data_IF_695440193936
#
_entry.id   IF_695440193936
#
_cell.length_a   1.000
_cell.length_b   1.000
_cell.length_c   1.000
_cell.angle_alpha   90.00
_cell.angle_beta   90.00
_cell.angle_gamma   90.00
#
_symmetry.space_group_name_H-M   'P 1'
#
loop_
_entity.id
_entity.type
_entity.pdbx_description
1 polymer ?
#
# COMPACT_ATOMS: atom_id res chain seq x y z
N UNK A 1 -13.01 -8.62 27.09
CA UNK A 1 -13.17 -7.17 26.91
C UNK A 1 -14.26 -5.75 27.42
N UNK A 2 -13.93 -4.89 27.86
CA UNK A 2 -14.97 -3.86 27.70
C UNK A 2 -14.76 -3.23 26.33
N UNK A 3 -16.07 -2.76 25.71
CA UNK A 3 -16.26 -2.10 24.77
C UNK A 3 -15.26 -0.54 24.53
N UNK A 4 -14.76 -0.06 25.36
CA UNK A 4 -14.40 0.89 25.88
C UNK A 4 -12.71 0.49 25.68
N UNK A 5 -12.25 -0.20 25.73
CA UNK A 5 -10.95 -0.81 25.80
C UNK A 5 -10.55 -1.01 24.41
N UNK A 6 -11.13 -1.73 24.07
CA UNK A 6 -11.45 -2.10 22.66
C UNK A 6 -11.83 -0.64 21.38
N UNK A 7 -12.04 0.33 22.30
CA UNK A 7 -12.42 1.19 21.14
C UNK A 7 -10.99 2.31 21.34
N UNK A 8 -10.45 2.08 22.39
CA UNK A 8 -9.25 3.28 22.89
C UNK A 8 -8.06 2.42 21.88
N UNK A 9 -7.79 1.15 22.51
CA UNK A 9 -6.83 -0.05 21.23
C UNK A 9 -7.10 -0.21 19.95
N UNK A 10 -8.12 0.37 19.03
CA UNK A 10 -8.35 0.20 17.58
C UNK A 10 -8.06 1.76 17.35
N UNK A 11 -8.57 2.81 18.04
CA UNK A 11 -8.39 4.08 17.94
C UNK A 11 -6.92 4.89 18.15
N UNK A 12 -6.29 4.34 19.04
CA UNK A 12 -5.12 4.87 19.29
C UNK A 12 -4.22 4.76 17.77
N UNK A 13 -3.75 4.27 16.66
CA UNK A 13 -3.11 4.20 15.51
C UNK A 13 -3.72 4.66 14.95
N UNK A 14 -4.84 4.92 14.45
CA UNK A 14 -5.55 6.01 13.47
C UNK A 14 -5.38 7.31 14.19
N UNK A 15 -5.54 7.35 15.45
CA UNK A 15 -5.21 9.21 15.95
C UNK A 15 -3.75 9.41 15.64
N UNK A 16 -2.73 8.30 16.16
CA UNK A 16 -1.33 8.74 16.06
C UNK A 16 -1.06 9.10 14.37
N UNK A 17 -1.56 8.20 13.47
CA UNK A 17 -1.24 9.05 12.34
C UNK A 17 -2.28 9.98 11.68
N UNK A 18 -3.66 10.87 12.36
CA UNK A 18 -3.93 11.88 12.27
C UNK A 18 -3.01 12.82 12.39
N UNK A 19 -2.54 12.63 13.79
CA UNK A 19 -2.06 13.18 14.07
C UNK A 19 -0.27 13.68 13.44
N UNK A 20 0.30 12.62 13.51
CA UNK A 20 1.09 13.25 12.27
C UNK A 20 1.30 13.17 11.00
N UNK A 21 0.03 13.47 10.72
CA UNK A 21 -0.81 13.95 9.35
C UNK A 21 -0.89 15.87 9.39
N UNK A 22 -1.13 15.75 10.60
CA UNK A 22 -1.40 17.43 11.21
C UNK A 22 -0.55 17.99 11.41
N UNK A 23 0.81 17.30 12.11
CA UNK A 23 2.67 17.86 11.98
C UNK A 23 2.89 17.67 10.41
N UNK A 24 2.62 17.48 9.79
CA UNK A 24 2.94 17.34 8.46
C UNK A 24 2.55 18.97 7.67
N UNK A 25 1.11 18.94 7.62
CA UNK A 25 0.55 19.95 7.53
C UNK A 25 0.73 21.22 7.51
N UNK A 26 0.88 21.23 9.17
CA UNK A 26 1.65 22.31 9.67
C UNK A 26 3.10 22.99 9.42
N UNK A 27 3.86 22.08 9.41
CA UNK A 27 5.21 22.01 8.96
C UNK A 27 5.38 22.72 7.07
N UNK A 28 4.49 22.25 6.43
CA UNK A 28 4.18 22.64 5.33
C UNK A 28 3.64 23.87 4.89
N UNK A 29 2.89 24.84 5.97
CA UNK A 29 2.17 25.97 6.26
C UNK A 29 3.07 27.32 5.68
N UNK A 30 3.36 27.99 4.88
CA UNK A 30 3.80 29.16 4.09
C UNK A 30 4.49 30.08 5.07
N UNK A 31 3.86 29.89 6.63
CA UNK A 31 4.47 30.34 7.71
C UNK A 31 5.43 29.55 8.37
N UNK A 32 5.30 28.29 8.12
CA UNK A 32 6.99 27.65 8.65
C UNK A 32 7.79 27.41 7.52
N UNK A 33 7.55 26.40 6.56
CA UNK A 33 8.06 26.32 5.27
C UNK A 33 9.19 25.04 5.37
N UNK A 34 8.98 24.04 6.32
CA UNK A 34 9.54 23.18 6.52
C UNK A 34 9.94 21.98 5.67
N UNK A 35 8.77 21.58 5.73
CA UNK A 35 8.54 21.04 4.92
C UNK A 35 7.46 21.33 3.09
N UNK A 36 8.38 22.57 2.40
CA UNK A 36 8.00 22.68 1.31
C UNK A 36 8.47 21.93 0.20
N UNK A 37 7.56 22.24 -0.65
CA UNK A 37 8.08 21.30 -2.24
C UNK A 37 9.44 20.73 -2.41
N UNK A 38 10.67 21.58 -2.40
CA UNK A 38 12.14 20.76 -1.90
C UNK A 38 12.06 19.92 -1.01
N UNK A 39 11.88 20.36 -0.06
CA UNK A 39 12.01 19.42 1.14
C UNK A 39 11.45 18.30 1.43
N UNK A 40 10.14 18.30 0.96
CA UNK A 40 9.01 16.83 0.73
C UNK A 40 9.85 16.31 -0.55
N UNK A 41 10.39 16.57 -1.67
CA UNK A 41 10.80 15.27 -2.78
C UNK A 41 12.41 15.06 -2.00
N UNK A 42 13.61 15.72 -1.73
CA UNK A 42 14.08 15.36 -1.17
C UNK A 42 13.97 13.91 0.13
N UNK A 43 12.90 14.27 1.19
CA UNK A 43 12.53 12.76 2.20
C UNK A 43 11.75 12.07 1.39
N UNK A 44 11.06 12.17 0.17
CA UNK A 44 11.18 11.22 -0.21
C UNK A 44 11.68 10.40 -1.09
N UNK A 45 12.84 11.01 -1.84
CA UNK A 45 13.73 10.26 -1.88
C UNK A 45 14.54 9.60 -0.95
N UNK A 46 15.22 9.84 0.19
CA UNK A 46 15.36 9.44 1.55
C UNK A 46 14.62 8.07 1.53
N UNK A 47 12.63 8.05 2.03
CA UNK A 47 11.84 7.52 2.07
C UNK A 47 12.23 5.92 0.83
N UNK A 48 12.35 6.32 -0.41
CA UNK A 48 11.70 5.33 -1.22
C UNK A 48 13.40 4.88 -1.35
N UNK A 49 14.62 5.24 -1.15
CA UNK A 49 15.93 4.73 -1.83
C UNK A 49 16.26 4.08 -0.27
N UNK A 50 16.03 4.37 0.72
CA UNK A 50 16.94 4.40 1.98
C UNK A 50 15.51 4.19 2.84
N UNK A 51 15.13 4.44 3.59
CA UNK A 51 13.76 3.84 4.55
C UNK A 51 13.27 2.92 4.62
N UNK A 52 12.18 2.97 3.33
CA UNK A 52 11.24 1.88 2.69
C UNK A 52 12.44 0.53 2.60
N UNK A 53 13.43 0.43 1.71
CA UNK A 53 13.80 -0.82 1.85
C UNK A 53 14.47 -1.61 3.43
N UNK A 54 15.43 -0.85 3.69
CA UNK A 54 15.47 -0.69 5.05
C UNK A 54 14.61 -1.06 5.99
N UNK A 55 13.94 -0.80 6.17
CA UNK A 55 12.31 -1.67 6.79
C UNK A 55 11.74 -2.62 6.64
N UNK A 56 11.72 -2.78 4.94
CA UNK A 56 11.15 -4.21 4.28
C UNK A 56 11.98 -5.00 4.56
N UNK A 57 13.11 -5.00 4.06
CA UNK A 57 14.44 -5.90 4.18
C UNK A 57 14.73 -6.44 5.86
N UNK A 58 14.49 -5.68 6.54
CA UNK A 58 14.66 -6.08 8.28
C UNK A 58 13.80 -6.79 8.61
N UNK A 59 12.00 -6.29 8.35
CA UNK A 59 11.01 -7.20 8.50
C UNK A 59 10.93 -8.62 7.79
N UNK A 60 11.38 -8.63 6.72
CA UNK A 60 11.53 -9.91 5.94
C UNK A 60 12.35 -10.60 6.47
N UNK A 61 13.46 -10.14 7.11
CA UNK A 61 14.59 -11.39 7.39
C UNK A 61 14.26 -11.56 8.58
N UNK A 62 13.93 -11.04 9.54
CA UNK A 62 13.15 -11.21 10.62
C UNK A 62 12.44 -12.11 10.98
N UNK A 63 11.23 -12.37 10.01
CA UNK A 63 10.16 -13.09 9.76
C UNK A 63 10.29 -14.52 8.99
N UNK A 64 10.90 -14.25 7.45
CA UNK A 64 11.38 -15.37 7.12
C UNK A 64 12.29 -16.35 8.05
N UNK A 65 11.75 -17.50 8.32
CA UNK A 65 11.85 -18.82 8.69
C UNK A 65 10.99 -20.26 7.83
N UNK A 66 12.22 -20.55 7.72
CA UNK A 66 11.37 -22.30 7.19
C UNK A 66 10.44 -22.48 7.67
N UNK A 67 10.29 -22.60 9.38
CA UNK A 67 8.95 -22.97 10.03
C UNK A 67 7.16 -22.26 9.94
N UNK A 68 8.37 -20.43 10.52
CA UNK A 68 7.46 -19.88 9.81
C UNK A 68 6.29 -19.37 8.30
N UNK A 69 7.44 -19.79 7.15
CA UNK A 69 6.77 -20.03 5.97
C UNK A 69 5.55 -21.13 5.44
N UNK A 70 5.88 -22.02 6.39
CA UNK A 70 5.43 -23.62 6.40
C UNK A 70 3.93 -23.34 7.49
N UNK A 71 4.46 -22.35 8.47
CA UNK A 71 2.82 -22.62 9.28
C UNK A 71 1.98 -21.12 9.19
N UNK A 72 2.92 -20.43 8.48
CA UNK A 72 1.65 -18.82 7.76
C UNK A 72 1.46 -18.56 6.78
N UNK A 73 2.09 -19.80 5.67
CA UNK A 73 1.44 -19.51 4.48
C UNK A 73 0.65 -18.92 3.72
N UNK A 74 -0.72 -19.24 4.46
CA UNK A 74 -2.09 -18.83 4.01
C UNK A 74 -1.98 -17.24 4.27
N UNK A 75 -1.30 -16.51 5.34
CA UNK A 75 -1.55 -15.13 5.18
C UNK A 75 -0.76 -14.13 4.20
N UNK A 76 0.38 -14.30 3.51
CA UNK A 76 0.31 -13.83 2.09
C UNK A 76 -0.84 -14.17 1.22
N UNK A 77 -0.85 -15.39 1.18
CA UNK A 77 -2.21 -15.65 -0.05
C UNK A 77 -3.77 -14.73 0.08
N UNK A 78 -3.72 -14.89 1.85
CA UNK A 78 -5.24 -13.70 2.55
C UNK A 78 -4.81 -12.58 1.87
N UNK A 79 -3.35 -11.80 1.89
CA UNK A 79 -3.46 -10.55 1.53
C UNK A 79 -3.54 -10.18 -0.28
N UNK A 80 -2.63 -11.64 -0.91
CA UNK A 80 -2.93 -11.16 -2.01
C UNK A 80 -4.13 -11.03 -2.43
N UNK A 81 -5.30 -12.00 -1.97
CA UNK A 81 -6.20 -12.10 -2.44
C UNK A 81 -6.93 -10.73 -1.70
N UNK A 82 -6.88 -10.49 -1.00
CA UNK A 82 -7.76 -9.11 -0.19
C UNK A 82 -7.10 -7.55 -1.16
N UNK A 83 -5.59 -7.63 -1.86
CA UNK A 83 -5.46 -6.33 -2.76
C UNK A 83 -6.27 -7.07 -3.95
N UNK A 84 -6.24 -8.55 -4.47
CA UNK A 84 -7.16 -8.59 -5.95
C UNK A 84 -8.74 -8.25 -5.95
N UNK A 85 -9.32 -8.54 -4.63
CA UNK A 85 -10.57 -7.93 -4.48
C UNK A 85 -10.64 -6.41 -4.48
N UNK A 86 -10.22 -5.84 -3.77
CA UNK A 86 -9.67 -4.51 -3.98
C UNK A 86 -9.13 -3.60 -4.92
N UNK A 87 -8.66 -4.21 -6.37
CA UNK A 87 -8.25 -3.71 -7.07
C UNK A 87 -9.35 -4.35 -8.14
N UNK A 88 -10.33 -5.36 -8.01
CA UNK A 88 -11.59 -5.65 -8.94
C UNK A 88 -12.69 -4.30 -8.58
N UNK A 89 -12.54 -4.30 -7.23
CA UNK A 89 -13.56 -3.48 -6.59
C UNK A 89 -13.33 -1.33 -6.66
N UNK A 90 -11.99 -1.41 -6.92
CA UNK A 90 -11.89 -0.12 -7.21
C UNK A 90 -11.76 -0.06 -8.88
N UNK A 91 -11.22 -1.02 -9.50
CA UNK A 91 -11.45 -0.87 -11.33
C UNK A 91 -13.30 -0.55 -11.30
N UNK A 92 -14.15 -1.38 -10.70
CA UNK A 92 -15.51 -1.21 -10.85
C UNK A 92 -15.89 0.51 -10.02
N UNK A 93 -15.60 0.88 -9.63
CA UNK A 93 -15.43 1.95 -8.81
C UNK A 93 -15.16 3.23 -10.21
N UNK A 94 -14.12 2.94 -10.16
CA UNK A 94 -13.60 3.79 -11.44
C UNK A 94 -14.24 4.02 -13.16
N UNK A 95 -14.99 2.87 -13.24
CA UNK A 95 -16.44 2.98 -14.14
C UNK A 95 -17.74 3.68 -13.69
N UNK A 96 -17.80 3.25 -12.21
CA UNK A 96 -19.01 3.86 -12.04
C UNK A 96 -19.08 5.48 -11.72
N UNK A 97 -18.19 5.68 -11.43
CA UNK A 97 -17.59 7.59 -11.22
C UNK A 97 -17.47 7.65 -12.10
N UNK A 98 -16.87 7.70 -13.29
CA UNK A 98 -16.37 7.93 -14.66
C UNK A 98 -15.16 9.16 -14.14
N UNK A 99 -14.00 7.69 -13.23
CA UNK A 99 -12.92 8.86 -12.67
C UNK A 99 -11.86 8.73 -13.80
N UNK A 100 -11.18 10.39 -13.92
CA UNK A 100 -10.40 10.95 -15.07
C UNK A 100 -9.72 9.66 -15.06
N UNK A 101 -8.86 9.85 -16.41
CA UNK A 101 -7.21 8.98 -16.16
C UNK A 101 -6.15 9.19 -15.60
N UNK A 102 -6.29 10.08 -14.85
CA UNK A 102 -5.04 10.06 -14.21
C UNK A 102 -5.16 9.77 -12.71
N UNK A 103 -6.19 9.97 -12.35
CA UNK A 103 -6.73 9.47 -10.62
C UNK A 103 -7.41 7.37 -10.77
N UNK A 104 -7.52 6.97 -11.75
CA UNK A 104 -7.58 5.38 -12.15
C UNK A 104 -6.37 4.43 -11.39
N UNK A 105 -5.12 5.22 -11.39
CA UNK A 105 -4.41 4.40 -10.94
C UNK A 105 -4.39 4.31 -9.34
N UNK A 106 -4.61 5.71 -9.07
CA UNK A 106 -4.61 5.88 -7.57
C UNK A 106 -6.04 5.38 -6.56
N UNK A 107 -7.21 5.51 -7.17
CA UNK A 107 -8.32 5.00 -7.10
C UNK A 107 -8.25 3.11 -6.73
N UNK A 108 -7.73 2.83 -7.58
CA UNK A 108 -7.22 1.35 -7.12
C UNK A 108 -6.03 0.82 -6.54
N UNK A 109 -5.30 1.75 -6.29
CA UNK A 109 -4.57 2.06 -5.62
C UNK A 109 -4.80 2.07 -3.98
N UNK A 110 -5.92 2.90 -3.59
CA UNK A 110 -6.25 3.29 -2.37
C UNK A 110 -7.60 1.84 -2.06
N UNK A 111 -7.93 1.12 -2.94
CA UNK A 111 -8.83 0.38 -2.86
C UNK A 111 -8.06 -0.91 -2.71
N UNK A 112 -6.87 -1.82 -3.14
CA UNK A 112 -6.45 -2.51 -3.21
C UNK A 112 -5.07 -2.62 -1.96
N UNK A 113 -4.69 -1.60 -1.90
CA UNK A 113 -3.45 -1.77 -0.85
C UNK A 113 -3.74 -1.12 0.63
N UNK A 114 -3.39 -1.98 1.81
CA UNK A 114 -3.55 -1.55 3.26
C UNK A 114 -2.09 -0.96 3.69
N UNK A 115 -2.26 -0.24 4.73
CA UNK A 115 -1.66 0.16 5.80
C UNK A 115 -1.05 -0.88 6.64
N UNK A 116 -0.78 -2.22 6.56
CA UNK A 116 -0.90 -3.68 7.22
C UNK A 116 0.23 -2.95 7.95
N UNK A 117 1.69 -1.81 7.92
CA UNK A 117 2.63 -2.29 8.50
C UNK A 117 2.13 -1.61 9.64
N UNK A 118 1.94 -0.19 9.44
CA UNK A 118 2.03 0.46 10.99
C UNK A 118 0.81 0.18 11.87
N UNK A 119 -0.37 -0.24 11.30
CA UNK A 119 -1.39 -0.03 12.12
C UNK A 119 -1.38 -1.34 12.52
N UNK A 120 -1.19 -2.64 12.10
CA UNK A 120 -1.12 -4.22 12.79
C UNK A 120 0.04 -4.21 13.86
N UNK A 121 0.96 -3.23 13.97
CA UNK A 121 2.38 -3.32 14.28
C UNK A 121 1.87 -2.45 15.64
N UNK A 122 0.51 -2.09 15.93
CA UNK A 122 0.10 -1.07 16.92
C UNK A 122 -0.92 -2.34 17.53
N UNK A 123 -2.06 -2.54 16.90
CA UNK A 123 -3.01 -2.89 17.23
C UNK A 123 -3.01 -4.85 17.76
N UNK A 124 -2.09 -5.03 16.83
CA UNK A 124 -2.06 -6.50 17.36
C UNK A 124 -1.63 -6.99 19.02
N UNK A 125 -0.19 -6.10 19.18
CA UNK A 125 0.26 -6.29 20.35
C UNK A 125 -0.38 -5.77 21.39
N UNK A 126 -1.08 -4.69 21.43
CA UNK A 126 -1.58 -3.84 22.26
C UNK A 126 -3.43 -4.38 22.34
N UNK A 127 -3.70 -5.26 21.59
CA UNK A 127 -4.57 -6.38 21.98
C UNK A 127 -4.33 -7.55 22.60
N UNK A 128 -3.06 -7.62 22.86
CA UNK A 128 -2.58 -8.69 23.21
C UNK A 128 -2.29 -8.44 24.74
N UNK A 129 -1.87 -7.66 25.43
CA UNK A 129 -1.96 -6.48 26.61
C UNK A 129 -2.87 -6.05 27.02
N UNK A 130 -3.54 -5.96 26.35
CA UNK A 130 -5.49 -6.04 26.99
C UNK A 130 -5.65 -6.99 28.03
N UNK A 131 -6.00 -6.32 29.29
CA UNK A 131 -6.68 -7.28 30.35
C UNK A 131 -8.29 -8.01 30.14
N UNK A 132 -7.97 -10.07 30.50
CA UNK A 132 -8.50 -10.31 29.60
C UNK A 132 -8.83 -10.18 28.38
N UNK A 133 -7.56 -10.53 27.92
CA UNK A 133 -7.35 -10.80 26.30
C UNK A 133 -8.06 -12.09 25.79
N UNK A 134 -8.68 -12.56 24.87
CA UNK A 134 -9.23 -13.91 24.40
C UNK A 134 -7.84 -14.38 23.81
N UNK A 135 -6.81 -14.40 23.43
CA UNK A 135 -5.76 -15.36 22.81
C UNK A 135 -4.72 -15.14 23.07
N UNK A 136 -5.05 -15.75 24.28
CA UNK A 136 -3.77 -16.31 25.44
C UNK A 136 -2.75 -15.60 26.36
N UNK A 137 -2.01 -16.20 26.80
CA UNK A 137 -0.48 -15.28 27.41
C UNK A 137 -0.11 -13.86 26.66
N UNK A 138 -0.22 -13.30 27.72
CA UNK A 138 0.20 -12.25 26.98
C UNK A 138 1.36 -11.58 25.99
N UNK A 139 2.38 -12.47 26.85
CA UNK A 139 3.82 -12.21 25.99
C UNK A 139 3.95 -12.86 24.93
N UNK A 140 3.47 -14.09 24.93
CA UNK A 140 3.27 -15.34 23.31
C UNK A 140 2.57 -14.40 22.47
N UNK A 141 1.33 -14.25 22.77
CA UNK A 141 0.20 -13.15 21.62
C UNK A 141 0.79 -11.84 21.12
N UNK A 142 1.68 -11.55 21.98
CA UNK A 142 2.34 -10.08 21.66
C UNK A 142 3.33 -10.57 20.37
N UNK A 143 4.33 -11.24 20.66
CA UNK A 143 5.66 -11.80 20.07
C UNK A 143 4.64 -12.50 18.68
N UNK A 144 3.91 -13.40 18.57
CA UNK A 144 2.90 -13.81 17.56
C UNK A 144 2.41 -12.61 16.87
N UNK A 145 1.95 -11.63 17.37
CA UNK A 145 1.16 -10.51 16.58
C UNK A 145 2.20 -9.62 15.96
N UNK A 146 3.44 -9.16 16.38
CA UNK A 146 4.65 -8.40 15.77
C UNK A 146 4.80 -9.36 14.82
N UNK A 147 4.87 -10.66 14.51
CA UNK A 147 5.74 -11.14 13.91
C UNK A 147 4.71 -11.00 12.52
N UNK A 148 3.30 -11.47 12.54
CA UNK A 148 2.08 -11.24 11.86
C UNK A 148 1.99 -10.07 11.17
N UNK A 149 2.13 -9.08 12.10
CA UNK A 149 2.30 -7.43 11.31
C UNK A 149 2.81 -8.00 10.32
N UNK A 150 4.24 -8.03 11.06
CA UNK A 150 5.86 -7.69 9.77
C UNK A 150 5.86 -8.44 8.79
N UNK A 151 5.50 -9.75 8.76
CA UNK A 151 4.69 -10.88 7.89
C UNK A 151 4.03 -9.93 6.94
N UNK A 152 2.74 -9.26 7.54
CA UNK A 152 1.88 -8.45 6.46
C UNK A 152 2.38 -7.40 5.79
N UNK A 153 2.99 -6.31 6.41
CA UNK A 153 4.02 -5.35 5.83
C UNK A 153 4.90 -5.54 5.12
N UNK A 154 5.77 -6.62 4.78
CA UNK A 154 6.66 -7.47 4.05
C UNK A 154 5.62 -8.25 2.14
N UNK A 155 4.63 -8.53 2.92
CA UNK A 155 4.23 -9.18 1.92
C UNK A 155 3.03 -8.09 0.99
N UNK A 156 2.25 -6.92 1.48
CA UNK A 156 1.85 -5.96 0.96
C UNK A 156 2.92 -5.18 0.11
N UNK A 157 3.91 -4.95 0.92
CA UNK A 157 5.00 -4.27 0.66
C UNK A 157 5.65 -4.86 -1.01
N UNK A 158 5.47 -5.95 -1.05
CA UNK A 158 6.53 -6.89 -2.63
C UNK A 158 4.70 -6.69 -3.59
N UNK A 159 3.75 -6.85 -2.98
CA UNK A 159 2.53 -6.34 -3.88
C UNK A 159 2.48 -4.76 -4.29
N UNK A 160 2.90 -3.85 -3.63
CA UNK A 160 3.00 -2.73 -4.13
C UNK A 160 4.13 -2.45 -4.81
N UNK A 161 4.99 -2.81 -4.70
CA UNK A 161 6.58 -2.50 -5.54
C UNK A 161 6.15 -3.39 -6.98
N UNK A 162 5.80 -4.11 -6.54
CA UNK A 162 5.71 -5.44 -7.97
C UNK A 162 4.75 -5.35 -8.88
N UNK A 163 3.83 -5.05 -8.48
CA UNK A 163 2.38 -4.91 -8.89
C UNK A 163 1.79 -3.32 -9.21
N UNK A 164 2.09 -2.70 -7.69
CA UNK A 164 1.08 -1.65 -8.00
C UNK A 164 1.54 -0.26 -8.47
N UNK A 165 2.67 -0.34 -8.56
CA UNK A 165 3.70 0.58 -8.63
C UNK A 165 3.11 0.46 -9.94
N UNK A 166 3.33 -0.61 -11.14
CA UNK A 166 3.30 -0.38 -12.62
C UNK A 166 1.66 0.18 -13.26
N UNK A 167 0.94 0.03 -12.12
CA UNK A 167 -0.25 0.08 -12.73
C UNK A 167 -0.37 1.87 -12.50
N UNK A 168 -0.16 2.25 -10.94
CA UNK A 168 0.08 3.61 -11.20
C UNK A 168 0.85 4.00 -11.98
N UNK A 169 2.08 3.85 -12.59
CA UNK A 169 3.00 4.21 -13.48
C UNK A 169 2.22 4.85 -14.61
N UNK A 170 1.15 3.53 -15.01
CA UNK A 170 0.57 3.17 -16.04
C UNK A 170 -0.75 4.08 -16.35
N UNK A 171 -1.24 4.32 -15.46
CA UNK A 171 -1.76 5.56 -15.30
C UNK A 171 -1.83 7.19 -15.53
N UNK A 172 -0.12 7.25 -14.66
CA UNK A 172 0.08 8.60 -14.88
C UNK A 172 1.18 8.50 -16.56
N UNK A 173 1.95 8.14 -16.80
CA UNK A 173 1.67 7.66 -18.24
C UNK A 173 0.87 8.14 -19.64
N UNK A 174 -0.50 8.00 -18.96
CA UNK A 174 -1.64 8.26 -19.82
C UNK A 174 -1.98 9.60 -20.25
N UNK A 175 -1.37 10.41 -18.79
CA UNK A 175 -1.59 11.79 -19.16
C UNK A 175 -0.58 12.82 -19.74
N UNK A 176 0.77 11.81 -19.92
CA UNK A 176 2.12 12.73 -20.77
C UNK A 176 1.77 12.10 -22.68
N UNK A 177 0.86 11.15 -22.55
CA UNK A 177 0.52 10.72 -24.00
C UNK A 177 -0.73 11.95 -24.19
N UNK A 178 -1.77 11.90 -23.49
CA UNK A 178 -2.92 12.63 -24.08
C UNK A 178 -2.42 14.33 -24.19
N UNK A 179 -1.67 14.70 -23.04
CA UNK A 179 -1.04 16.04 -23.03
C UNK A 179 0.03 16.40 -24.82
N UNK A 180 0.67 15.48 -24.87
CA UNK A 180 1.39 15.52 -26.02
C UNK A 180 0.67 15.25 -27.60
N UNK A 181 -0.26 14.30 -27.38
CA UNK A 181 -1.49 14.21 -28.63
C UNK A 181 -2.28 16.06 -28.79
N UNK A 182 -2.40 16.32 -27.58
CA UNK A 182 -3.33 17.73 -27.41
C UNK A 182 -2.09 18.76 -27.60
N UNK A 183 -1.40 18.49 -27.58
CA UNK A 183 -0.08 19.19 -27.73
C UNK A 183 0.14 19.26 -29.26
N UNK A 184 0.10 18.18 -29.81
CA UNK A 184 0.33 18.09 -31.33
C UNK A 184 -0.63 18.77 -32.09
N UNK A 185 -2.10 18.76 -31.77
CA UNK A 185 -3.13 19.03 -32.26
C UNK A 185 -3.92 20.40 -32.42
N UNK A 186 -3.15 21.15 -31.33
CA UNK A 186 -3.08 22.74 -30.99
C UNK A 186 -2.04 22.91 -31.76
N UNK A 187 -0.90 22.54 -32.50
CA UNK A 187 -0.11 22.94 -33.12
C UNK A 187 -0.05 22.90 -34.75
N UNK A 188 -1.00 21.77 -35.02
CA UNK A 188 -1.24 21.75 -36.61
C UNK A 188 -2.68 22.81 -37.23
N UNK A 189 -1.95 24.28 -37.67
CA UNK A 189 -2.97 24.95 -38.56
C UNK A 189 -1.83 25.91 -38.94
N UNK A 190 -1.57 26.37 -40.02
CA UNK A 190 -0.72 26.06 -40.39
C UNK A 190 0.15 27.69 -40.50
N UNK A 191 1.33 27.43 -40.70
CA UNK A 191 2.79 28.23 -40.99
C UNK A 191 3.67 27.60 -41.83
N UNK A 192 4.04 28.05 -43.09
CA UNK A 192 5.45 27.31 -43.67
C UNK A 192 6.36 28.31 -43.54
N UNK A 193 7.54 27.54 -43.36
CA UNK A 193 8.82 28.23 -43.48
C UNK A 193 9.86 27.28 -42.64
N UNK A 194 10.42 26.09 -43.64
CA UNK A 194 11.34 25.78 -43.83
C UNK A 194 12.81 26.00 -42.85
N UNK A 195 13.62 25.26 -42.23
CA UNK A 195 14.67 24.60 -42.63
C UNK A 195 15.37 23.52 -41.28
N UNK A 196 15.85 22.49 -41.85
CA UNK A 196 16.38 21.48 -40.82
C UNK A 196 17.19 21.17 -39.77
N UNK A 197 17.00 20.43 -39.70
CA UNK A 197 18.58 19.18 -38.71
C UNK A 197 17.54 17.64 -38.92
N UNK A 198 18.74 16.87 -39.06
CA UNK A 198 18.18 15.50 -39.62
C UNK A 198 17.73 14.12 -38.63
N UNK A 199 16.79 13.38 -39.41
CA UNK A 199 16.75 12.18 -39.09
C UNK A 199 17.47 11.47 -38.63
N UNK A 200 16.99 10.90 -37.75
CA UNK A 200 17.43 9.26 -37.32
C UNK A 200 16.41 8.48 -37.00
N UNK A 201 16.28 7.37 -37.40
CA UNK A 201 14.98 6.20 -37.44
C UNK A 201 14.11 6.11 -36.22
N UNK A 202 12.52 6.51 -36.83
CA UNK A 202 11.34 6.11 -36.50
C UNK A 202 11.33 4.57 -36.99
N UNK A 203 11.14 3.40 -36.28
CA UNK A 203 10.40 2.52 -36.82
C UNK A 203 9.25 2.51 -36.95
N UNK A 204 8.77 2.64 -38.03
CA UNK A 204 7.39 2.14 -38.66
C UNK A 204 6.96 0.69 -37.61
N UNK A 205 5.76 0.59 -36.40
CA UNK A 205 5.10 -0.15 -36.48
C UNK A 205 3.68 0.02 -37.40
N UNK A 206 3.41 -0.88 -38.21
CA UNK A 206 2.18 -1.08 -39.09
C UNK A 206 0.95 -1.07 -37.91
N UNK A 207 -0.26 -0.78 -38.40
CA UNK A 207 -1.30 -0.72 -37.55
C UNK A 207 -1.73 -2.01 -38.07
N UNK A 208 -2.93 -3.08 -37.44
CA UNK A 208 -3.44 -3.89 -38.09
C UNK A 208 -4.95 -2.96 -38.12
N UNK A 209 -5.57 -3.21 -38.93
CA UNK A 209 -7.05 -2.30 -38.88
C UNK A 209 -8.35 -2.77 -38.22
N UNK A 210 -9.40 -2.37 -37.80
CA UNK A 210 -10.32 -2.11 -37.22
C UNK A 210 -11.17 -3.07 -37.49
N UNK A 211 -11.00 -4.48 -37.35
CA UNK A 211 -12.16 -5.47 -36.96
C UNK A 211 -13.28 -5.87 -35.91
N UNK A 212 -14.03 -5.10 -36.16
CA UNK A 212 -15.45 -5.24 -35.22
C UNK A 212 -15.63 -6.47 -34.83
N UNK A 213 -15.11 -6.61 -33.49
CA UNK A 213 -15.64 -7.68 -32.50
C UNK A 213 -15.67 -7.01 -31.36
N UNK A 214 -16.83 -8.07 -30.71
CA UNK A 214 -17.86 -7.88 -29.52
C UNK A 214 -17.22 -8.81 -28.32
N UNK A 215 -15.91 -8.05 -28.06
CA UNK A 215 -14.94 -9.16 -26.91
C UNK A 215 -15.61 -8.67 -25.20
N UNK A 216 -16.01 -9.85 -24.92
CA UNK A 216 -16.64 -10.02 -23.65
C UNK A 216 -15.38 -9.23 -22.41
N UNK A 217 -16.16 -8.04 -21.33
CA UNK A 217 -15.98 -7.68 -20.70
C UNK A 217 -15.01 -7.94 -19.68
N UNK A 218 -14.71 -9.42 -19.36
CA UNK A 218 -14.00 -10.04 -18.98
C UNK A 218 -12.69 -9.74 -19.87
N UNK A 219 -12.30 -10.20 -21.10
CA UNK A 219 -11.09 -9.95 -21.95
C UNK A 219 -10.18 -8.80 -21.84
N UNK A 220 -10.94 -7.89 -21.96
CA UNK A 220 -10.57 -6.60 -21.91
C UNK A 220 -9.74 -6.59 -20.57
N UNK A 221 -10.38 -6.93 -19.11
CA UNK A 221 -9.39 -6.60 -17.71
C UNK A 221 -8.74 -7.33 -17.87
N UNK A 222 -9.02 -8.76 -18.60
CA UNK A 222 -7.80 -9.70 -18.48
C UNK A 222 -6.39 -9.59 -19.37
N UNK A 223 -6.99 -8.83 -20.27
CA UNK A 223 -6.04 -8.33 -21.51
C UNK A 223 -5.28 -7.35 -20.81
N UNK A 224 -5.62 -6.37 -20.03
CA UNK A 224 -5.38 -5.08 -19.40
C UNK A 224 -3.94 -5.39 -18.48
N UNK A 225 -4.41 -6.21 -17.59
CA UNK A 225 -3.64 -7.29 -16.76
C UNK A 225 -2.57 -8.28 -17.23
N UNK A 226 -2.74 -8.76 -18.07
CA UNK A 226 -1.86 -9.50 -19.20
C UNK A 226 -0.99 -8.74 -19.76
N UNK A 227 -1.37 -7.59 -20.44
CA UNK A 227 -0.21 -6.79 -20.93
C UNK A 227 0.63 -5.95 -20.11
N UNK A 228 0.13 -5.68 -18.88
CA UNK A 228 0.66 -5.18 -18.08
C UNK A 228 1.76 -6.09 -16.93
N UNK A 229 1.79 -7.16 -17.00
CA UNK A 229 2.30 -8.17 -16.90
C UNK A 229 3.70 -8.71 -17.87
N UNK A 230 3.18 -8.28 -18.98
CA UNK A 230 4.29 -8.86 -20.18
C UNK A 230 5.25 -7.57 -20.81
N UNK A 231 4.67 -6.22 -20.72
CA UNK A 231 5.50 -4.90 -21.22
C UNK A 231 6.74 -4.76 -20.31
N UNK A 232 7.71 -5.22 -20.75
CA UNK A 232 8.67 -4.69 -20.58
C UNK A 232 9.22 -4.43 -18.41
N UNK A 233 8.29 -5.30 -17.80
CA UNK A 233 8.47 -5.10 -16.23
C UNK A 233 9.93 -6.01 -15.75
N UNK A 234 10.78 -6.49 -16.38
CA UNK A 234 11.98 -7.12 -15.97
C UNK A 234 13.12 -5.76 -15.30
N UNK A 235 13.23 -4.55 -15.70
CA UNK A 235 13.56 -3.45 -15.30
C UNK A 235 12.98 -2.90 -13.84
N UNK A 236 11.45 -3.16 -13.85
CA UNK A 236 11.38 -2.78 -12.81
C UNK A 236 10.99 -3.78 -11.73
N UNK A 237 12.00 -4.81 -11.42
CA UNK A 237 12.50 -5.44 -10.73
C UNK A 237 13.59 -5.04 -9.60
N UNK A 238 13.96 -3.77 -10.47
CA UNK A 238 15.09 -2.95 -9.40
C UNK A 238 14.56 -2.31 -8.54
N UNK A 239 13.39 -1.85 -8.14
CA UNK A 239 12.97 -1.39 -7.05
C UNK A 239 13.68 -1.45 -5.77
N UNK A 240 14.23 -0.51 -5.12
CA UNK A 240 15.00 -0.61 -3.89
C UNK A 240 14.21 -1.30 -3.00
N UNK A 241 13.05 -1.28 -2.74
CA UNK A 241 12.71 -2.12 -1.82
C UNK A 241 11.80 -3.47 -2.53
N UNK A 242 12.02 -4.02 -3.54
CA UNK A 242 12.09 -5.48 -4.11
C UNK A 242 13.48 -6.12 -3.89
N UNK A 243 14.41 -5.37 -4.06
CA UNK A 243 15.63 -5.82 -3.72
C UNK A 243 15.76 -6.25 -2.72
N UNK A 244 15.44 -5.40 -1.76
CA UNK A 244 15.69 -5.35 -0.34
C UNK A 244 15.01 -6.50 0.31
N UNK A 245 13.49 -6.39 -0.34
CA UNK A 245 12.66 -7.65 0.02
C UNK A 245 13.43 -9.18 -0.55
N UNK A 246 14.07 -9.13 -1.01
CA UNK A 246 14.83 -10.13 -1.75
C UNK A 246 16.10 -10.60 -1.07
N UNK A 247 17.09 -10.12 -0.82
CA UNK A 247 17.93 -9.58 0.26
C UNK A 247 17.50 -10.20 1.94
N UNK A 248 16.96 -9.48 1.96
CA UNK A 248 15.81 -10.14 3.60
C UNK A 248 15.53 -11.81 3.55
N UNK A 249 14.80 -11.80 2.45
CA UNK A 249 14.41 -13.46 2.42
C UNK A 249 15.33 -14.29 2.56
N UNK A 250 16.66 -14.13 1.51
CA UNK A 250 17.97 -15.10 1.78
C UNK A 250 18.44 -14.58 2.98
N UNK A 251 18.53 -13.76 3.25
CA UNK A 251 18.97 -13.26 5.25
C UNK A 251 18.12 -14.32 5.99
N UNK A 252 16.86 -14.26 6.04
CA UNK A 252 16.29 -14.99 7.06
C UNK A 252 16.18 -16.33 7.08
N UNK A 253 16.32 -16.98 5.55
CA UNK A 253 15.81 -18.35 5.39
C UNK A 253 17.69 -19.18 5.51
N UNK A 254 18.83 -18.48 4.85
CA UNK A 254 20.15 -18.86 5.55
C UNK A 254 20.59 -19.22 6.63
N UNK A 255 20.46 -20.23 7.62
CA UNK A 255 20.68 -19.80 8.70
C UNK A 255 22.06 -19.50 9.41
N UNK A 256 23.59 -19.68 8.51
CA UNK A 256 24.46 -18.87 8.71
C UNK A 256 24.52 -17.15 8.87
N UNK A 257 23.21 -16.83 7.38
CA UNK A 257 23.45 -15.22 7.96
C UNK A 257 21.97 -14.95 8.66
N UNK A 258 21.31 -15.51 8.89
CA UNK A 258 20.52 -14.94 10.19
C UNK A 258 20.72 -14.99 11.56
N UNK A 259 22.13 -16.62 12.16
CA UNK A 259 22.42 -16.70 13.37
C UNK A 259 23.47 -15.21 13.17
N UNK A 260 24.45 -15.10 12.04
CA UNK A 260 24.72 -13.64 12.20
C UNK A 260 24.83 -12.75 12.38
N UNK A 261 23.34 -12.26 11.58
CA UNK A 261 22.99 -10.84 11.72
C UNK A 261 21.95 -10.37 12.48
N UNK A 262 20.76 -11.59 12.31
CA UNK A 262 19.48 -10.76 12.55
C UNK A 262 19.31 -11.42 13.96
N UNK A 263 19.63 -12.60 14.75
CA UNK A 263 19.38 -12.55 16.02
C UNK A 263 20.28 -12.00 17.29
N UNK A 264 19.29 -11.40 18.18
CA UNK A 264 19.74 -10.68 19.06
C UNK A 264 21.49 -10.46 19.73
N UNK A 265 21.69 -12.21 19.82
CA UNK A 265 22.64 -12.30 20.18
C UNK A 265 23.95 -12.71 18.96
N UNK A 266 23.29 -12.15 18.01
CA UNK A 266 24.07 -12.65 17.07
C UNK A 266 25.79 -11.91 17.05
N UNK A 267 27.12 -11.80 16.52
CA UNK A 267 28.28 -11.27 16.38
C UNK A 267 27.98 -10.11 15.42
N UNK A 268 27.45 -9.84 14.33
CA UNK A 268 27.02 -8.90 13.47
C UNK A 268 25.64 -8.14 13.78
N UNK A 269 24.80 -8.78 14.80
CA UNK A 269 23.76 -7.94 15.07
C UNK A 269 23.34 -6.26 14.85
N UNK A 270 24.61 -6.07 15.22
CA UNK A 270 25.03 -4.39 15.48
C UNK A 270 24.52 -3.56 13.65
N UNK A 271 24.73 -4.35 12.67
CA UNK A 271 24.89 -3.95 11.29
C UNK A 271 23.50 -4.26 11.22
N UNK A 272 22.64 -4.81 11.65
CA UNK A 272 20.98 -5.54 10.91
C UNK A 272 20.15 -4.53 12.17
N UNK A 273 20.50 -4.21 13.45
CA UNK A 273 20.16 -3.30 14.28
C UNK A 273 20.35 -1.97 13.40
N UNK A 274 20.83 -1.78 13.32
CA UNK A 274 21.26 0.02 12.51
C UNK A 274 20.68 0.00 11.45
N UNK A 275 20.65 -0.96 10.53
CA UNK A 275 19.04 -1.08 9.37
C UNK A 275 17.88 -1.06 9.60
N UNK A 276 17.84 -1.47 10.47
CA UNK A 276 16.07 -1.59 11.04
C UNK A 276 15.70 -0.71 11.85
N UNK A 277 17.02 0.46 12.41
CA UNK A 277 16.40 1.78 13.24
C UNK A 277 16.88 2.79 11.94
N UNK A 278 17.23 2.55 11.14
CA UNK A 278 16.84 3.71 10.13
C UNK A 278 15.87 3.31 9.05
N UNK A 279 15.18 2.09 9.25
CA UNK A 279 13.93 2.00 8.38
C UNK A 279 12.95 2.34 9.31
N UNK A 280 12.93 2.26 10.73
CA UNK A 280 11.85 3.02 11.55
C UNK A 280 11.30 4.24 10.86
N UNK A 281 12.35 5.13 10.26
CA UNK A 281 12.26 6.16 9.68
C UNK A 281 11.07 6.49 8.79
N UNK A 282 10.95 5.18 8.12
CA UNK A 282 10.47 5.41 7.14
C UNK A 282 8.90 5.52 7.41
N UNK A 283 8.23 4.96 8.21
CA UNK A 283 6.99 5.32 8.19
C UNK A 283 6.46 6.64 9.06
N UNK A 284 6.93 7.52 9.60
CA UNK A 284 7.08 8.73 10.40
C UNK A 284 7.19 9.84 8.69
N UNK A 285 8.31 9.32 8.44
CA UNK A 285 8.47 10.23 7.36
C UNK A 285 7.62 10.43 6.16
N UNK A 286 7.01 9.10 5.40
CA UNK A 286 5.97 9.01 4.63
C UNK A 286 4.84 9.91 5.23
N UNK A 287 4.25 9.80 6.41
CA UNK A 287 3.22 10.17 7.11
C UNK A 287 3.58 11.84 7.07
N UNK A 288 4.51 11.94 7.42
CA UNK A 288 4.63 13.61 7.33
C UNK A 288 4.64 14.18 6.16
N UNK A 289 5.07 13.60 4.86
CA UNK A 289 5.21 14.19 3.42
C UNK A 289 3.53 14.25 3.09
N UNK A 290 2.45 12.78 3.84
CA UNK A 290 1.14 13.11 3.09
C UNK A 290 0.54 14.05 3.72
N UNK A 291 1.00 14.38 4.95
CA UNK A 291 0.20 15.70 5.86
C UNK A 291 0.74 16.88 5.37
N UNK A 292 1.86 16.89 5.23
CA UNK A 292 2.27 18.36 4.17
C UNK A 292 1.45 18.78 2.86
N UNK A 293 1.67 17.15 1.94
CA UNK A 293 1.00 16.98 0.47
C UNK A 293 -0.56 17.79 1.13
N UNK A 294 -1.55 17.73 2.49
CA UNK A 294 -2.70 18.01 2.51
C UNK A 294 -2.96 19.54 1.92
N UNK A 295 -1.71 19.97 2.65
CA UNK A 295 -2.24 21.97 2.43
C UNK A 295 -2.91 22.22 1.10
N UNK A 296 -2.25 21.77 -0.32
CA UNK A 296 -2.45 21.84 -1.28
C UNK A 296 -3.67 21.09 -1.61
N UNK A 297 -4.12 20.07 -1.38
CA UNK A 297 -5.84 19.27 -1.10
C UNK A 297 -6.53 20.09 -0.65
N UNK A 298 -6.27 20.67 0.81
CA UNK A 298 -7.52 21.36 1.55
C UNK A 298 -7.47 22.86 1.01
N UNK A 299 -6.65 23.07 -0.03
CA UNK A 299 -7.22 24.43 -0.97
C UNK A 299 -7.91 24.15 -2.04
N UNK A 300 -7.68 22.98 -2.46
CA UNK A 300 -8.37 22.32 -3.86
C UNK A 300 -8.25 21.38 -4.23
N UNK A 301 -8.47 19.85 -4.01
CA UNK A 301 -7.77 18.83 -4.71
C UNK A 301 -8.47 18.33 -5.88
N UNK A 302 -9.65 18.69 -6.27
CA UNK A 302 -10.33 18.31 -7.42
C UNK A 302 -11.14 17.01 -7.73
N UNK A 303 -10.83 16.37 -6.40
CA UNK A 303 -11.67 14.82 -6.39
C UNK A 303 -12.91 14.94 -6.08
N UNK A 304 -13.74 14.31 -6.93
CA UNK A 304 -14.90 14.37 -6.84
C UNK A 304 -15.69 13.46 -5.89
N UNK A 305 -16.54 14.03 -4.70
CA UNK A 305 -17.35 13.56 -3.49
C UNK A 305 -17.44 11.82 -3.79
N UNK A 306 -18.39 11.74 -5.22
CA UNK A 306 -18.63 10.33 -5.13
C UNK A 306 -17.39 9.52 -5.21
N UNK A 307 -16.03 10.11 -5.17
CA UNK A 307 -15.18 8.81 -5.86
C UNK A 307 -14.18 8.29 -4.04
N UNK A 308 -14.18 9.77 -3.56
CA UNK A 308 -14.15 9.35 -1.35
C UNK A 308 -15.04 8.69 -0.93
N UNK A 309 -16.50 8.63 -0.94
CA UNK A 309 -17.08 8.14 -0.55
C UNK A 309 -17.21 6.35 -1.11
N UNK A 310 -17.18 6.63 -2.69
CA UNK A 310 -16.98 5.15 -3.37
C UNK A 310 -15.52 4.08 -2.75
N UNK A 311 -14.35 5.25 -2.20
CA UNK A 311 -13.19 4.08 -1.68
C UNK A 311 -13.57 4.13 -0.15
N UNK A 312 -14.73 5.09 0.31
CA UNK A 312 -14.85 4.56 1.71
C UNK A 312 -15.34 3.45 1.66
N UNK A 313 -16.84 3.11 0.99
CA UNK A 313 -17.41 1.66 1.05
C UNK A 313 -17.26 0.65 0.94
N UNK A 314 -15.96 0.64 -0.28
CA UNK A 314 -14.75 -0.07 -0.40
C UNK A 314 -14.17 -0.92 0.81
N UNK A 315 -13.34 0.30 1.41
CA UNK A 315 -12.41 -0.29 2.38
C UNK A 315 -13.17 -0.93 3.74
N UNK A 316 -14.20 0.22 3.97
CA UNK A 316 -15.17 -0.34 5.39
C UNK A 316 -16.41 -0.93 5.46
N UNK A 317 -16.40 -1.56 4.12
CA UNK A 317 -17.61 -1.98 3.92
C UNK A 317 -17.40 -3.26 3.08
N UNK A 318 -17.10 -3.76 2.12
CA UNK A 318 -17.18 -4.20 1.05
C UNK A 318 -16.12 -5.38 1.54
N UNK A 319 -14.49 -5.02 1.29
CA UNK A 319 -13.50 -5.85 1.62
C UNK A 319 -13.61 -6.24 3.39
N UNK A 320 -13.82 -5.57 4.24
CA UNK A 320 -14.05 -6.58 5.65
C UNK A 320 -15.00 -7.55 5.41
N UNK A 321 -16.54 -7.02 4.48
CA UNK A 321 -17.17 -8.29 4.62
C UNK A 321 -16.24 -9.16 3.26
N UNK A 322 -15.92 -9.34 2.67
CA UNK A 322 -15.15 -10.06 1.71
C UNK A 322 -14.11 -11.08 2.60
N UNK A 323 -13.53 -10.50 3.11
CA UNK A 323 -12.42 -11.04 4.30
C UNK A 323 -13.27 -11.80 5.30
N UNK A 324 -14.83 -12.14 5.63
CA UNK A 324 -15.11 -12.84 6.78
C UNK A 324 -15.06 -14.13 5.41
N UNK A 325 -16.04 -13.79 4.39
CA UNK A 325 -16.42 -15.32 3.43
C UNK A 325 -14.53 -15.85 3.15
N UNK A 326 -13.85 -15.34 2.56
CA UNK A 326 -12.66 -15.35 2.41
C UNK A 326 -11.67 -16.43 3.75
N UNK A 327 -11.84 -15.80 4.36
CA UNK A 327 -11.06 -16.52 6.18
C UNK A 327 -12.34 -17.49 6.45
N UNK A 328 -13.52 -17.37 6.45
CA UNK A 328 -14.08 -19.08 6.60
C UNK A 328 -14.24 -19.90 5.83
N UNK A 329 -14.23 -19.39 4.10
CA UNK A 329 -14.22 -20.55 3.24
C UNK A 329 -12.61 -21.33 3.77
N UNK A 330 -11.48 -20.39 4.17
CA UNK A 330 -10.46 -20.70 4.10
C UNK A 330 -10.13 -21.67 5.40
N UNK A 331 -10.99 -21.84 6.56
CA UNK A 331 -11.26 -22.01 7.71
C UNK A 331 -11.85 -23.97 7.41
N UNK A 332 -12.94 -23.55 6.76
CA UNK A 332 -13.89 -24.77 6.29
C UNK A 332 -12.74 -25.78 5.51
N UNK A 333 -12.13 -25.52 4.65
CA UNK A 333 -11.07 -26.25 3.82
C UNK A 333 -10.04 -26.59 5.12
N UNK A 334 -9.93 -26.27 6.15
CA UNK A 334 -8.68 -26.48 6.65
C UNK A 334 -7.43 -26.29 6.38
N UNK A 335 -7.31 -24.72 5.48
CA UNK A 335 -6.39 -23.78 5.16
C UNK A 335 -5.82 -22.83 6.28
N UNK A 336 -6.41 -22.75 7.13
CA UNK A 336 -6.15 -21.83 8.14
C UNK A 336 -6.34 -22.70 9.68
N UNK A 337 -5.07 -22.34 10.61
CA UNK A 337 -4.98 -23.02 11.54
C UNK A 337 -6.20 -22.31 13.14
N UNK A 338 -6.62 -23.45 13.80
CA UNK A 338 -7.52 -22.66 14.83
C UNK A 338 -7.23 -21.64 15.83
N UNK A 339 -5.82 -21.51 15.71
CA UNK A 339 -5.21 -20.26 16.38
C UNK A 339 -6.07 -18.81 16.12
N UNK A 340 -7.22 -18.30 17.37
CA UNK A 340 -7.92 -17.18 17.10
C UNK A 340 -7.06 -15.90 16.86
N UNK A 341 -5.91 -15.70 16.96
CA UNK A 341 -5.00 -14.21 17.15
C UNK A 341 -4.91 -14.85 15.41
N UNK A 342 -4.64 -15.75 15.03
CA UNK A 342 -4.59 -16.12 13.36
C UNK A 342 -5.37 -15.37 12.75
N UNK A 343 -6.58 -16.31 13.00
CA UNK A 343 -7.58 -16.40 11.88
C UNK A 343 -8.34 -14.56 12.09
N UNK A 344 -7.93 -13.57 13.61
CA UNK A 344 -8.20 -12.55 13.68
C UNK A 344 -7.07 -11.66 12.62
N UNK A 345 -6.14 -11.79 12.85
CA UNK A 345 -5.12 -11.00 11.83
C UNK A 345 -5.57 -11.14 10.03
N UNK A 346 -6.05 -12.00 10.24
CA UNK A 346 -6.29 -12.49 8.62
C UNK A 346 -7.46 -11.64 8.55
N UNK A 347 -8.69 -11.93 9.35
CA UNK A 347 -9.67 -10.74 8.89
C UNK A 347 -9.58 -9.06 8.85
N UNK A 348 -8.17 -9.05 10.00
CA UNK A 348 -8.56 -7.24 10.03
C UNK A 348 -7.22 -6.96 9.14
N UNK A 349 -6.91 -7.89 8.51
CA UNK A 349 -6.40 -7.02 7.40
C UNK A 349 -7.15 -6.52 5.97
N UNK A 350 -8.30 -6.81 5.84
CA UNK A 350 -9.28 -6.61 5.01
C UNK A 350 -9.79 -4.93 5.93
N UNK A 351 -9.80 -4.48 6.99
CA UNK A 351 -10.52 -3.58 7.93
C UNK A 351 -9.85 -1.91 7.71
N UNK A 352 -7.88 -2.53 7.72
CA UNK A 352 -7.32 -1.45 7.40
C UNK A 352 -7.29 -0.64 6.55
N UNK A 353 -7.15 1.07 6.41
CA UNK A 353 -6.84 2.16 6.00
C UNK A 353 -6.06 1.61 4.69
N UNK A 354 -6.38 2.31 3.56
CA UNK A 354 -5.21 2.33 2.54
C UNK A 354 -3.99 3.08 3.01
N UNK A 355 -2.79 2.09 2.24
CA UNK A 355 -1.96 2.29 2.41
C UNK A 355 -0.86 3.81 2.25
N UNK A 356 -0.01 4.05 3.43
CA UNK A 356 0.40 5.24 2.62
C UNK A 356 1.64 5.23 2.12
N UNK A 357 2.34 4.02 1.66
CA UNK A 357 3.77 3.87 1.00
C UNK A 357 2.68 4.38 -0.65
N UNK A 358 1.87 4.40 -1.00
CA UNK A 358 0.96 5.02 -2.55
C UNK A 358 1.70 6.79 -2.40
N UNK A 359 1.54 7.10 -1.20
CA UNK A 359 1.85 8.71 -1.20
C UNK A 359 3.41 8.70 -1.99
N UNK A 360 4.59 7.96 -1.61
CA UNK A 360 5.53 8.26 -2.22
C UNK A 360 5.50 7.80 -3.66
N UNK A 361 5.04 6.77 -4.08
CA UNK A 361 4.93 6.62 -5.60
C UNK A 361 4.36 7.98 -5.96
N UNK A 362 2.95 8.05 -5.66
CA UNK A 362 2.70 9.72 -6.51
C UNK A 362 3.62 10.18 -6.38
N UNK A 363 4.39 11.11 -4.98
CA UNK A 363 5.41 11.94 -5.06
C UNK A 363 6.66 11.60 -5.96
N UNK A 364 6.67 10.61 -6.37
CA UNK A 364 7.88 10.09 -7.58
C UNK A 364 7.44 9.79 -9.05
N UNK A 365 6.13 9.67 -9.11
CA UNK A 365 5.45 10.03 -10.40
C UNK A 365 5.06 11.81 -10.80
N UNK A 366 5.34 12.86 -9.23
CA UNK A 366 4.65 14.02 -9.53
C UNK A 366 3.22 14.17 -10.07
N UNK A 367 2.21 13.19 -9.66
CA UNK A 367 1.14 13.52 -10.02
C UNK A 367 0.24 12.74 -8.56
N UNK A 368 -0.71 13.40 -8.36
CA UNK A 368 -2.48 12.70 -7.61
C UNK A 368 -1.64 13.35 -6.26
N UNK A 369 -0.47 13.71 -5.88
CA UNK A 369 -0.44 14.03 -4.29
C UNK A 369 -1.34 14.47 -3.39
N UNK A 370 -1.77 15.49 -3.72
CA UNK A 370 -2.81 16.42 -3.34
C UNK A 370 -4.17 15.54 -3.08
N UNK A 371 -4.32 14.61 -4.16
CA UNK A 371 -5.69 13.90 -4.13
C UNK A 371 -5.36 12.93 -3.73
N UNK A 372 -4.56 12.48 -3.17
CA UNK A 372 -3.98 11.31 -1.86
C UNK A 372 -4.18 11.37 -0.88
N UNK A 373 -3.82 12.74 -0.84
CA UNK A 373 -4.01 13.29 0.67
C UNK A 373 -4.95 13.80 1.32
N UNK A 374 -5.90 14.05 0.45
CA UNK A 374 -7.62 14.22 0.98
C UNK A 374 -8.08 12.67 1.04
N UNK A 375 -7.91 12.39 -0.16
CA UNK A 375 -8.34 10.66 0.32
C UNK A 375 -7.86 10.12 1.23
N UNK A 376 -6.91 9.94 1.74
CA UNK A 376 -6.31 9.77 3.32
C UNK A 376 -6.72 10.41 4.77
N UNK A 377 -6.71 11.53 4.52
CA UNK A 377 -7.51 12.30 5.82
C UNK A 377 -9.11 11.73 5.86
N UNK A 378 -9.84 11.45 4.75
CA UNK A 378 -10.95 11.28 5.06
C UNK A 378 -11.47 9.82 5.16
N UNK A 379 -10.45 8.54 4.59
CA UNK A 379 -9.87 7.12 4.99
C UNK A 379 -9.74 7.38 6.25
N UNK A 380 -9.37 8.02 7.07
CA UNK A 380 -8.78 7.70 8.63
C UNK A 380 -9.54 8.57 9.64
N UNK A 381 -10.31 9.63 8.95
CA UNK A 381 -11.54 9.38 10.02
C UNK A 381 -12.22 8.85 10.37
N UNK A 382 -12.62 8.29 9.14
CA UNK A 382 -13.45 7.33 8.80
C UNK A 382 -13.13 6.25 9.50
N UNK A 383 -12.17 6.10 9.94
CA UNK A 383 -11.09 4.66 10.10
C UNK A 383 -11.43 4.69 12.01
N UNK A 384 -11.35 5.51 11.84
CA UNK A 384 -11.55 5.65 13.31
C UNK A 384 -12.72 5.82 14.30
N UNK A 385 -13.97 5.59 13.96
CA UNK A 385 -15.04 4.65 14.15
C UNK A 385 -15.33 3.06 13.80
N UNK A 386 -14.70 3.09 11.86
CA UNK A 386 -15.61 1.64 11.43
C UNK A 386 -14.21 0.49 12.05
N UNK A 387 -12.97 0.92 12.40
CA UNK A 387 -11.56 -0.01 12.62
C UNK A 387 -11.81 -0.76 13.85
N UNK A 388 -12.81 0.16 14.71
CA UNK A 388 -13.56 -0.38 16.24
C UNK A 388 -14.53 -0.88 16.29
N UNK A 389 -15.19 -1.04 15.24
CA UNK A 389 -16.35 -1.75 15.09
C UNK A 389 -15.96 -3.18 14.32
N UNK A 390 -15.34 -3.69 13.64
CA UNK A 390 -14.79 -4.29 12.92
C UNK A 390 -14.02 -5.00 13.65
N UNK A 391 -12.98 -4.69 14.55
CA UNK A 391 -12.21 -4.97 15.58
C UNK A 391 -13.12 -6.29 16.26
N UNK A 392 -14.10 -5.12 16.69
CA UNK A 392 -14.71 -6.21 17.99
C UNK A 392 -15.58 -6.90 17.32
N UNK A 393 -16.14 -6.63 16.22
CA UNK A 393 -17.22 -7.88 15.57
C UNK A 393 -16.31 -8.97 15.11
N UNK A 394 -14.78 -8.76 14.31
CA UNK A 394 -14.13 -9.66 14.28
C UNK A 394 -13.50 -10.72 15.90
N UNK A 395 -13.52 -10.30 16.46
CA UNK A 395 -12.79 -10.42 18.07
C UNK A 395 -14.24 -11.18 18.32
N UNK A 396 -15.66 -11.21 18.25
CA UNK A 396 -16.60 -11.95 18.58
C UNK A 396 -16.64 -13.03 17.73
N UNK A 397 -16.50 -12.62 16.28
CA UNK A 397 -16.61 -13.84 15.09
C UNK A 397 -15.08 -15.22 15.54
N UNK A 398 -14.42 -14.69 16.28
CA UNK A 398 -12.95 -15.65 16.31
C UNK A 398 -12.95 -16.84 17.29
N UNK A 399 -13.84 -15.84 18.31
CA UNK A 399 -13.83 -15.83 19.91
C UNK A 399 -15.34 -16.92 20.11
#
# INVERSE_FOLDING_TARGET
MELLSLFITSVMPVIKVLLVLAIGLFLATESVDLLGPNARHHLNNLVFYVFLPALIGCSIAKTSTVKTLETLWFMPVNIFISCIIGSVLGCILVKITKTPPCLKGLVIACSSAANLGNMLNIILPALCEETNSPFGDSSTCSTYGESYALLSLAMQAIYVWSILYSIMRTSANSIVKENAEILSETLAEPLLVSHGISEDNIYHVDLPDEGNQRMSTFGKMKQCFMTTIRSKSLKMIFAPSTIAAIVGVIVGIVSPFRKALVVDSAPFHVIYSSIEFIGEAGIPSMTLIVGANLLKGLKGSGVKTSLIVGILIIRNILLPASGIVVVKAAMHLGLVGSYSLYQFTLLLQYAIPPAMNIGTILQMLGTGESEFSVLMLWSYVVAAFSLTLWTAFYIWLVT
#
